data_IF_931191578534
#
_entry.id   IF_931191578534
#
_cell.length_a   1.000
_cell.length_b   1.000
_cell.length_c   1.000
_cell.angle_alpha   90.00
_cell.angle_beta   90.00
_cell.angle_gamma   90.00
#
_symmetry.space_group_name_H-M   'P 1'
#
loop_
_entity.id
_entity.type
_entity.pdbx_description
1 polymer ?
#
# COMPACT_ATOMS: atom_id res chain seq x y z
N UNK A 1 -13.88 4.84 -2.32
CA UNK A 1 -13.66 3.42 -2.77
C UNK A 1 -12.35 3.64 -3.57
N UNK A 2 -11.27 2.52 -3.24
CA UNK A 2 -9.88 2.60 -4.43
C UNK A 2 -9.69 0.91 -4.61
N UNK A 3 -9.51 0.90 -5.50
CA UNK A 3 -8.53 -0.26 -6.01
C UNK A 3 -7.15 -1.23 -5.41
N UNK A 4 -7.74 -2.06 -4.90
CA UNK A 4 -6.32 -2.85 -4.47
C UNK A 4 -5.19 -3.45 -4.94
N UNK A 5 -4.13 -4.31 -4.93
CA UNK A 5 -3.33 -4.45 -5.83
C UNK A 5 -3.27 -6.14 -6.14
N UNK A 6 -2.62 -7.04 -6.60
CA UNK A 6 -1.90 -8.60 -6.67
C UNK A 6 -0.66 -8.72 -6.57
N UNK A 7 0.10 -7.97 -6.35
CA UNK A 7 1.26 -8.56 -6.00
C UNK A 7 2.26 -9.52 -5.11
N UNK A 8 1.58 -9.76 -4.48
CA UNK A 8 1.70 -11.03 -3.60
C UNK A 8 3.15 -10.79 -2.59
N UNK A 9 4.06 -11.50 -2.63
CA UNK A 9 5.08 -11.08 -2.26
C UNK A 9 6.76 -10.86 -3.33
N UNK A 10 6.13 -10.21 -3.95
CA UNK A 10 7.13 -9.92 -5.58
C UNK A 10 7.61 -8.89 -4.87
N UNK A 11 8.72 -8.97 -5.03
CA UNK A 11 9.68 -7.54 -4.06
C UNK A 11 9.65 -6.23 -4.94
N UNK A 12 9.34 -5.18 -4.86
CA UNK A 12 8.96 -4.04 -5.54
C UNK A 12 10.94 -3.10 -5.28
N UNK A 13 10.78 -2.82 -7.02
CA UNK A 13 11.97 -2.67 -7.52
C UNK A 13 12.90 -1.55 -6.66
N UNK A 14 11.88 -0.50 -5.60
CA UNK A 14 12.07 0.26 -4.94
C UNK A 14 11.37 0.75 -3.86
N UNK A 15 12.17 0.88 -2.63
CA UNK A 15 11.36 0.36 -1.32
C UNK A 15 10.38 1.92 -0.95
N UNK A 16 11.33 3.01 -1.82
CA UNK A 16 10.67 4.31 -1.32
C UNK A 16 9.24 4.94 -2.11
N UNK A 17 9.63 4.12 -3.42
CA UNK A 17 8.35 4.06 -4.44
C UNK A 17 7.15 3.28 -4.39
N UNK A 18 7.20 1.97 -3.22
CA UNK A 18 6.86 1.46 -2.91
C UNK A 18 5.54 1.73 -1.55
N UNK A 19 6.63 2.46 -0.92
CA UNK A 19 5.88 2.97 0.06
C UNK A 19 4.98 4.33 -0.53
N UNK A 20 5.34 5.09 -1.34
CA UNK A 20 4.55 6.13 -2.18
C UNK A 20 3.18 5.94 -2.59
N UNK A 21 3.71 4.42 -3.13
CA UNK A 21 2.27 3.77 -3.96
C UNK A 21 1.42 3.24 -3.14
N UNK A 22 1.50 2.89 -2.13
CA UNK A 22 0.88 2.32 -0.95
C UNK A 22 -0.09 3.19 -0.37
N UNK A 23 0.56 4.47 0.01
CA UNK A 23 0.08 5.96 0.47
C UNK A 23 -0.82 6.53 -0.58
N UNK A 24 -0.63 6.30 -1.48
CA UNK A 24 -1.29 7.00 -2.95
C UNK A 24 -2.64 6.39 -3.05
N UNK A 25 -2.36 4.93 -3.28
CA UNK A 25 -3.57 4.22 -3.75
C UNK A 25 -4.55 4.12 -2.48
N UNK A 26 -4.02 3.91 -1.52
CA UNK A 26 -4.95 3.79 0.01
C UNK A 26 -5.17 5.05 0.98
N UNK A 27 -4.96 6.63 1.12
CA UNK A 27 -5.54 7.58 0.89
C UNK A 27 -6.61 8.34 1.11
N UNK A 28 -7.25 7.80 2.09
CA UNK A 28 -8.65 8.17 2.29
C UNK A 28 -9.45 7.14 1.44
N UNK A 29 -9.06 5.82 1.43
CA UNK A 29 -9.97 4.69 1.09
C UNK A 29 -10.49 4.13 1.60
N UNK A 30 -12.15 4.20 1.59
CA UNK A 30 -12.84 3.49 2.90
C UNK A 30 -13.51 2.22 2.62
N UNK A 31 -12.85 1.77 1.40
CA UNK A 31 -13.61 0.42 0.80
C UNK A 31 -12.42 -0.01 -0.36
N UNK A 32 -11.60 -1.11 -0.27
CA UNK A 32 -10.71 -1.40 -0.99
C UNK A 32 -11.68 -2.83 -1.61
N UNK A 33 -11.45 -2.24 -2.85
CA UNK A 33 -12.05 -3.36 -4.38
C UNK A 33 -10.81 -4.37 -4.10
N UNK A 34 -10.43 -5.40 -3.94
CA UNK A 34 -9.59 -6.77 -4.41
C UNK A 34 -8.67 -6.94 -2.71
N UNK A 35 -7.67 -6.99 -2.99
CA UNK A 35 -6.96 -6.80 -2.08
C UNK A 35 -6.10 -6.06 -1.35
N UNK A 36 -6.07 -5.73 0.13
CA UNK A 36 -5.13 -4.94 0.30
C UNK A 36 -3.81 -5.43 1.09
N UNK A 37 -3.13 -5.43 0.50
CA UNK A 37 -1.19 -5.52 0.63
C UNK A 37 -0.33 -4.74 1.29
N UNK A 38 -0.17 -5.15 2.11
CA UNK A 38 1.11 -4.56 2.94
C UNK A 38 2.19 -4.95 2.96
N UNK A 39 2.96 -5.19 2.34
CA UNK A 39 4.42 -5.42 1.82
C UNK A 39 5.39 -5.09 1.98
N UNK A 40 7.14 -5.17 2.50
CA UNK A 40 7.92 -4.42 2.02
C UNK A 40 8.26 -3.33 2.84
N UNK A 41 7.52 -2.96 3.82
CA UNK A 41 7.27 -1.37 4.48
C UNK A 41 8.36 -1.56 5.34
N UNK A 42 9.48 -0.32 5.63
CA UNK A 42 10.03 -0.09 6.63
C UNK A 42 9.45 -0.14 7.88
N UNK A 43 10.03 -0.38 9.18
CA UNK A 43 9.48 -0.62 10.44
C UNK A 43 8.98 0.66 11.30
N UNK A 44 9.42 2.27 10.50
CA UNK A 44 8.98 3.48 10.52
C UNK A 44 8.14 4.05 9.61
N UNK A 45 7.64 3.13 8.86
CA UNK A 45 6.44 3.58 7.91
C UNK A 45 5.25 4.32 8.51
N UNK A 46 5.02 5.69 8.03
CA UNK A 46 3.91 5.89 8.80
C UNK A 46 2.27 5.38 7.89
N UNK A 47 1.90 5.01 8.47
CA UNK A 47 0.32 4.12 7.93
C UNK A 47 -0.90 4.69 7.87
N UNK A 48 -0.57 5.76 8.74
CA UNK A 48 -2.03 6.73 9.46
C UNK A 48 -2.86 7.16 7.89
N UNK A 49 -2.14 6.73 6.54
CA UNK A 49 -3.52 6.80 5.76
C UNK A 49 -4.23 5.27 5.86
N UNK A 50 -4.53 4.27 6.63
CA UNK A 50 -4.70 3.12 6.34
C UNK A 50 -6.03 3.41 7.19
N UNK A 51 -6.56 4.47 7.92
CA UNK A 51 -7.51 5.22 8.79
C UNK A 51 -8.56 4.95 8.46
#
# INVERSE_FOLDING_TARGET
VCTGTDMKLLRPSSPESHYETLRHLYQGCQVVQGNLELTYLPADADTAFLK
#
